data_IF_979292887114
#
_entry.id   IF_979292887114
#
_cell.length_a   1.000
_cell.length_b   1.000
_cell.length_c   1.000
_cell.angle_alpha   90.00
_cell.angle_beta   90.00
_cell.angle_gamma   90.00
#
_symmetry.space_group_name_H-M   'P 1'
#
loop_
_entity.id
_entity.type
_entity.pdbx_description
1 polymer ?
#
# COMPACT_ATOMS: atom_id res chain seq x y z
N UNK A 1 -8.35 7.25 -6.55
CA UNK A 1 -7.25 7.37 -5.49
C UNK A 1 -6.08 7.29 -5.89
N UNK A 2 -5.05 8.48 -5.08
CA UNK A 2 -3.46 8.30 -5.62
C UNK A 2 -3.39 6.67 -4.07
N UNK A 3 -2.76 6.03 -4.69
CA UNK A 3 -2.10 4.99 -4.23
C UNK A 3 -0.84 5.07 -4.18
N UNK A 4 0.10 4.77 -3.16
CA UNK A 4 1.73 4.52 -3.27
C UNK A 4 1.53 3.13 -2.61
N UNK A 5 2.65 2.50 -3.55
CA UNK A 5 3.11 1.55 -3.69
C UNK A 5 4.83 1.29 -2.56
N UNK A 6 4.79 0.66 -1.46
CA UNK A 6 5.89 0.44 -0.98
C UNK A 6 7.41 -0.16 -1.90
N UNK A 7 8.67 -0.38 -1.41
CA UNK A 7 9.30 -1.15 -2.04
C UNK A 7 9.43 -2.72 -2.55
N UNK A 8 8.89 -2.95 -1.18
CA UNK A 8 8.05 -4.91 -1.32
C UNK A 8 6.94 -5.01 -1.93
N UNK A 9 5.98 -3.93 -2.59
CA UNK A 9 5.03 -4.25 -3.22
C UNK A 9 5.53 -4.19 -5.17
N UNK A 10 4.61 -5.95 -5.75
CA UNK A 10 5.21 -5.77 -7.03
C UNK A 10 5.11 -4.81 -7.94
N UNK A 11 5.48 -3.69 -8.81
CA UNK A 11 4.97 -2.89 -9.47
C UNK A 11 3.91 -2.86 -10.04
N UNK A 12 3.92 -4.63 -10.92
CA UNK A 12 2.78 -4.95 -12.38
C UNK A 12 1.24 -4.58 -11.76
N UNK A 13 1.42 -4.55 -10.33
CA UNK A 13 -0.05 -4.69 -9.41
C UNK A 13 -0.65 -3.84 -10.06
N UNK A 14 -0.23 -2.52 -10.14
CA UNK A 14 -0.76 -1.09 -10.69
C UNK A 14 -1.64 -1.50 -11.94
N UNK A 15 -1.36 -2.47 -12.71
CA UNK A 15 -2.34 -2.85 -13.97
C UNK A 15 -3.81 -2.82 -13.59
N UNK A 16 -4.04 -4.14 -12.12
CA UNK A 16 -5.13 -4.54 -11.83
C UNK A 16 -6.05 -3.44 -11.00
N UNK A 17 -5.43 -1.89 -10.49
CA UNK A 17 -5.86 -0.87 -10.31
C UNK A 17 -6.71 0.65 -10.96
N UNK A 18 -7.10 -0.18 -12.02
CA UNK A 18 -7.95 0.64 -12.92
C UNK A 18 -8.82 1.68 -12.20
N UNK A 19 -8.12 3.09 -12.35
CA UNK A 19 -9.09 4.19 -11.94
C UNK A 19 -8.61 4.47 -10.98
N UNK A 20 -7.12 4.09 -10.24
CA UNK A 20 -6.14 4.67 -9.35
C UNK A 20 -5.19 5.19 -9.81
N UNK A 21 -4.44 6.03 -9.60
CA UNK A 21 -3.22 7.09 -9.91
C UNK A 21 -2.06 6.01 -8.89
N UNK A 22 -1.32 5.03 -9.19
CA UNK A 22 -0.16 4.59 -8.46
C UNK A 22 1.25 5.17 -9.15
N UNK A 23 2.18 5.32 -7.74
CA UNK A 23 3.29 5.90 -7.73
C UNK A 23 3.86 4.62 -6.97
N UNK A 24 4.82 4.73 -7.46
CA UNK A 24 6.15 3.45 -5.79
C UNK A 24 6.74 4.78 -5.51
N UNK A 25 7.35 4.06 -4.39
CA UNK A 25 8.08 4.33 -3.38
C UNK A 25 9.67 4.68 -4.08
N UNK A 26 9.79 4.56 -5.22
CA UNK A 26 11.44 4.07 -5.94
C UNK A 26 10.90 5.77 -6.89
N UNK A 27 9.67 5.26 -7.76
CA UNK A 27 9.94 6.42 -8.80
C UNK A 27 9.71 7.56 -8.11
N UNK A 28 9.11 7.90 -7.11
CA UNK A 28 9.31 8.93 -5.52
C UNK A 28 10.94 9.29 -5.07
N UNK A 29 11.71 8.40 -5.44
CA UNK A 29 12.91 8.56 -5.14
C UNK A 29 12.98 8.22 -3.31
N UNK A 30 11.79 7.86 -3.23
CA UNK A 30 11.90 7.63 -1.72
C UNK A 30 12.44 6.22 -0.89
N UNK A 31 13.09 5.83 -1.80
CA UNK A 31 13.77 3.85 -1.83
C UNK A 31 14.76 3.87 -0.34
N UNK A 32 14.73 5.02 0.22
CA UNK A 32 15.50 5.02 1.68
C UNK A 32 15.16 5.46 2.50
N UNK A 33 13.76 5.69 2.52
CA UNK A 33 12.61 5.72 3.71
C UNK A 33 12.20 5.34 4.58
N UNK A 34 12.68 5.05 5.26
CA UNK A 34 11.82 4.01 6.49
C UNK A 34 10.37 4.45 6.68
N UNK A 35 9.47 3.11 6.88
CA UNK A 35 8.05 3.11 7.01
C UNK A 35 7.61 4.70 7.55
N UNK A 36 7.34 4.61 8.87
CA UNK A 36 6.93 6.06 9.40
C UNK A 36 6.93 7.07 8.75
N UNK A 37 8.46 7.59 8.05
CA UNK A 37 8.84 8.76 7.31
C UNK A 37 8.10 8.48 5.65
N UNK A 38 8.08 7.21 5.35
CA UNK A 38 7.46 6.74 4.13
C UNK A 38 5.68 6.94 4.00
N UNK A 39 5.43 6.84 5.23
CA UNK A 39 3.42 6.95 5.47
C UNK A 39 3.52 8.52 5.75
N UNK A 40 4.17 9.08 6.18
CA UNK A 40 4.44 10.73 6.70
C UNK A 40 4.31 11.62 5.31
N UNK A 41 5.68 11.17 4.47
CA UNK A 41 5.55 11.75 3.31
C UNK A 41 4.20 11.52 2.27
N UNK A 42 4.16 10.33 2.48
CA UNK A 42 2.99 9.41 1.47
C UNK A 42 0.91 10.62 2.24
N UNK A 43 1.04 10.68 3.06
CA UNK A 43 -0.16 11.49 3.83
C UNK A 43 0.31 13.08 3.60
N UNK A 44 1.63 13.46 3.50
CA UNK A 44 1.55 14.86 2.88
C UNK A 44 1.65 15.23 1.94
N UNK A 45 1.72 14.52 0.71
CA UNK A 45 1.73 14.52 -0.46
C UNK A 45 0.32 14.36 -0.76
N UNK A 46 -0.54 13.69 -0.04
CA UNK A 46 -2.01 13.87 -0.26
C UNK A 46 -2.24 12.12 -0.62
N UNK A 47 -1.47 11.20 -0.95
CA UNK A 47 -2.24 10.16 -1.45
C UNK A 47 -3.21 9.51 0.10
N UNK A 48 -3.73 8.47 -0.24
CA UNK A 48 -4.89 8.07 0.36
C UNK A 48 -4.86 6.68 0.79
N UNK A 49 -3.94 5.75 0.14
CA UNK A 49 -3.77 4.38 0.75
C UNK A 49 -2.51 4.13 -0.39
N UNK A 50 -2.02 3.71 0.99
CA UNK A 50 -0.64 2.72 1.05
C UNK A 50 -0.51 1.97 0.61
N UNK A 51 -0.43 0.56 0.12
CA UNK A 51 -0.08 -0.81 -0.55
C UNK A 51 1.38 -1.14 0.30
N UNK A 52 1.51 -1.78 0.77
CA UNK A 52 2.82 -2.38 1.38
C UNK A 52 3.11 -4.03 1.53
N UNK A 53 3.77 -5.02 1.80
CA UNK A 53 4.12 -5.96 1.60
C UNK A 53 4.73 -6.30 3.21
N UNK A 54 5.06 -5.33 4.13
CA UNK A 54 5.63 -5.18 5.31
C UNK A 54 4.40 -5.50 6.07
N UNK A 55 4.27 -7.03 6.89
CA UNK A 55 3.51 -7.13 8.02
C UNK A 55 3.91 -6.83 9.12
N UNK A 56 4.83 -6.37 9.59
CA UNK A 56 5.32 -5.77 11.02
C UNK A 56 4.63 -4.10 10.61
N UNK A 57 4.24 -3.62 9.62
CA UNK A 57 3.73 -2.45 9.95
C UNK A 57 2.75 -2.20 10.95
N UNK A 58 1.75 -3.19 11.16
CA UNK A 58 0.62 -3.12 11.92
C UNK A 58 1.06 -2.98 13.20
N UNK A 59 2.92 -3.36 13.79
CA UNK A 59 3.21 -3.54 15.04
C UNK A 59 4.01 -2.06 15.27
N UNK A 60 4.70 -1.56 14.28
CA UNK A 60 5.48 -0.50 13.90
C UNK A 60 5.41 1.10 13.84
N UNK A 61 3.73 0.94 13.70
CA UNK A 61 3.27 2.81 13.35
C UNK A 61 1.96 2.47 14.48
N UNK A 62 2.00 3.70 15.24
CA UNK A 62 0.94 4.37 15.76
C UNK A 62 0.02 4.67 14.43
N UNK A 63 -0.83 4.13 13.81
CA UNK A 63 -2.05 4.64 13.26
C UNK A 63 -3.17 5.63 13.54
N UNK A 64 -2.78 5.32 14.89
CA UNK A 64 -4.36 5.97 15.62
C UNK A 64 -3.89 7.96 15.19
N UNK A 65 -4.70 9.05 14.32
CA UNK A 65 -4.69 9.89 13.79
C UNK A 65 -4.47 9.90 12.24
N UNK A 66 -3.90 8.93 11.86
CA UNK A 66 -3.49 8.95 10.74
C UNK A 66 -4.62 8.80 9.38
N UNK A 67 -4.63 10.05 8.02
CA UNK A 67 -5.37 10.25 7.27
C UNK A 67 -5.08 8.82 5.97
N UNK A 68 -4.30 8.76 6.52
CA UNK A 68 -3.64 7.52 5.37
C UNK A 68 -4.20 6.24 5.55
N UNK A 69 -4.84 5.58 4.57
CA UNK A 69 -5.08 3.85 4.96
C UNK A 69 -4.25 3.24 4.35
N UNK A 70 -4.47 2.17 4.86
CA UNK A 70 -2.88 1.26 4.48
C UNK A 70 -3.64 -0.33 4.22
N UNK A 71 -3.39 -0.89 3.24
CA UNK A 71 -3.64 -1.95 2.69
C UNK A 71 -2.14 -3.03 3.14
N UNK A 72 -1.74 -3.91 3.57
CA UNK A 72 -0.72 -5.14 3.90
C UNK A 72 -1.21 -6.30 2.91
N UNK A 73 -0.14 -6.98 1.97
CA UNK A 73 -0.43 -7.78 1.29
C UNK A 73 0.36 -9.06 1.86
N UNK A 74 -0.45 -10.51 2.05
CA UNK A 74 0.76 -11.06 3.08
C UNK A 74 1.78 -12.04 2.42
N UNK A 75 2.38 -11.38 0.98
CA UNK A 75 3.17 -12.26 0.68
C UNK A 75 4.47 -11.02 -0.75
N UNK A 76 5.59 -11.52 -0.77
CA UNK A 76 5.65 -10.47 -1.94
C UNK A 76 5.88 -10.82 -3.14
N UNK A 77 5.27 -12.26 -3.50
CA UNK A 77 5.85 -13.28 -4.75
C UNK A 77 4.34 -12.50 -5.52
N UNK A 78 4.82 -12.05 -6.85
CA UNK A 78 3.88 -11.68 -7.79
C UNK A 78 3.32 -12.63 -8.50
N UNK A 79 3.22 -13.88 -8.41
CA UNK A 79 2.83 -15.08 -8.69
C UNK A 79 1.52 -14.79 -8.55
N UNK A 80 1.67 -15.27 -6.91
CA UNK A 80 0.54 -15.35 -5.80
C UNK A 80 -0.61 -14.07 -5.91
N UNK A 81 0.20 -13.26 -5.65
CA UNK A 81 -0.59 -11.65 -5.98
C UNK A 81 -1.76 -11.63 -6.92
N UNK A 82 -0.88 -11.97 -8.05
CA UNK A 82 -1.45 -11.63 -9.35
C UNK A 82 -2.84 -12.33 -9.60
N UNK A 83 -2.91 -13.68 -8.65
CA UNK A 83 -4.15 -14.70 -8.70
C UNK A 83 -5.18 -14.40 -7.99
N UNK A 84 -4.96 -12.85 -7.47
CA UNK A 84 -5.71 -12.48 -6.12
C UNK A 84 -6.23 -10.81 -6.59
N UNK A 85 -5.86 -10.48 -7.37
CA UNK A 85 -5.72 -8.94 -7.95
C UNK A 85 -7.10 -8.35 -7.40
N UNK A 86 -8.05 -9.34 -7.90
CA UNK A 86 -9.74 -8.42 -7.58
C UNK A 86 -9.98 -8.42 -6.05
N UNK A 87 -9.16 -9.11 -5.20
CA UNK A 87 -9.10 -9.20 -3.69
C UNK A 87 -8.24 -8.04 -3.26
N UNK A 88 -7.58 -7.38 -3.94
CA UNK A 88 -6.31 -6.49 -3.90
C UNK A 88 -7.02 -5.10 -4.04
N UNK A 89 -7.75 -5.12 -5.22
CA UNK A 89 -8.52 -3.97 -5.82
C UNK A 89 -9.58 -3.40 -4.68
N UNK A 90 -10.49 -4.71 -4.61
CA UNK A 90 -11.34 -4.11 -3.57
C UNK A 90 -10.99 -4.12 -2.03
N UNK A 91 -9.92 -4.53 -1.75
CA UNK A 91 -9.27 -4.03 -0.47
C UNK A 91 -8.89 -2.26 -0.63
N UNK A 92 -7.87 -1.98 -1.66
CA UNK A 92 -7.95 -0.65 -2.44
C UNK A 92 -9.71 0.30 -2.33
N UNK A 93 -10.52 -0.21 -2.61
CA UNK A 93 -11.55 0.75 -2.68
C UNK A 93 -12.36 0.85 -1.86
N UNK A 94 -12.35 -0.41 -0.81
CA UNK A 94 -12.58 -0.07 0.63
C UNK A 94 -12.10 0.34 1.62
N UNK A 95 -10.90 0.91 0.92
CA UNK A 95 -10.17 1.42 2.13
C UNK A 95 -10.73 2.99 2.54
N UNK A 96 -10.83 3.56 3.86
CA UNK A 96 -11.09 5.03 4.20
C UNK A 96 -10.05 5.23 5.17
N UNK A 97 -10.13 6.61 5.79
CA UNK A 97 -8.99 7.47 6.52
C UNK A 97 -8.57 6.44 7.52
N UNK A 98 -7.42 6.11 7.58
CA UNK A 98 -6.82 5.49 8.86
C UNK A 98 -7.19 4.17 9.03
N UNK A 99 -7.82 3.35 8.04
CA UNK A 99 -8.06 2.46 8.04
C UNK A 99 -6.53 1.27 7.74
N UNK A 100 -7.06 -0.05 8.21
CA UNK A 100 -6.26 -0.81 7.76
C UNK A 100 -6.67 -1.91 7.44
N UNK A 101 -6.37 -2.29 6.45
CA UNK A 101 -6.59 -3.97 5.51
C UNK A 101 -5.53 -5.00 5.42
N UNK A 102 -5.73 -6.28 5.77
CA UNK A 102 -5.39 -6.95 5.28
C UNK A 102 -5.12 -8.34 3.93
N UNK A 103 -4.26 -8.09 3.39
CA UNK A 103 -5.06 -9.18 2.25
C UNK A 103 -4.08 -10.35 2.26
N UNK A 104 -5.20 -11.58 2.80
CA UNK A 104 -4.13 -12.80 2.84
C UNK A 104 -4.24 -13.68 1.31
N UNK A 105 -2.74 -13.56 1.02
CA UNK A 105 -2.47 -14.48 -0.71
C UNK A 105 -2.05 -15.56 -0.35
N UNK A 106 -2.77 -16.84 -0.48
CA UNK A 106 -2.48 -18.20 -0.10
C UNK A 106 -1.91 -18.59 -1.52
#
# INVERSE_FOLDING_TARGET
MRVLFDQGTPAPLRHALIGHSVETAFELGWGTLQNGALIAAAEAEGFEVFVTTDKNLKYQQNLAGRRLAVVVLSTTSWPRIRAVTAKVLEAVESAHPGSFIEVSVE
#
